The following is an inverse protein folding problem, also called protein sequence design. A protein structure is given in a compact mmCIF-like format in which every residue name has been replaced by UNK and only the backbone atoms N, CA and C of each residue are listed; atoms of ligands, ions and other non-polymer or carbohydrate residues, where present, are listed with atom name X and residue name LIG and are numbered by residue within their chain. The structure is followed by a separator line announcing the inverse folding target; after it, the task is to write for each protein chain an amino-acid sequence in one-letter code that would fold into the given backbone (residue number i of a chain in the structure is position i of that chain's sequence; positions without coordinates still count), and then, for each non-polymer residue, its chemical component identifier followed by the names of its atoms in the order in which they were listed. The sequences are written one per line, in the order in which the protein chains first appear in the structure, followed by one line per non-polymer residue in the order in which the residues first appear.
data_IF_181003536767
#
_entry.id   IF_181003536767
#
_cell.length_a   1.000
_cell.length_b   1.000
_cell.length_c   1.000
_cell.angle_alpha   90.00
_cell.angle_beta   90.00
_cell.angle_gamma   90.00
#
_symmetry.space_group_name_H-M   'P 1'
#
loop_
_entity.id
_entity.type
_entity.pdbx_description
1 polymer ?
#
# COMPACT_ATOMS: atom_id res chain seq x y z
N UNK A 1 -13.42 10.36 7.72
CA UNK A 1 -12.83 9.18 8.24
C UNK A 1 -11.81 9.25 9.40
N UNK A 2 -12.30 8.53 10.74
CA UNK A 2 -11.01 8.67 11.63
C UNK A 2 -10.10 7.75 10.72
N UNK A 3 -9.40 8.42 10.38
CA UNK A 3 -8.54 7.41 9.32
C UNK A 3 -6.81 7.02 9.67
N UNK A 4 -6.72 6.34 8.96
CA UNK A 4 -5.32 5.56 9.11
C UNK A 4 -4.25 6.45 9.17
N UNK A 5 -4.67 7.42 8.53
CA UNK A 5 -3.34 8.48 8.63
C UNK A 5 -3.12 9.29 9.87
N UNK A 6 -4.44 9.63 10.74
CA UNK A 6 -3.71 9.76 12.20
C UNK A 6 -2.98 9.04 12.99
N UNK A 7 -3.10 7.34 12.66
CA UNK A 7 -2.41 6.27 13.25
C UNK A 7 -1.33 6.03 12.46
N UNK A 8 -0.90 6.34 11.03
CA UNK A 8 0.45 6.30 10.69
C UNK A 8 1.17 7.18 10.97
N UNK A 9 0.43 8.49 11.40
CA UNK A 9 1.18 9.66 11.98
C UNK A 9 1.88 9.69 12.98
N UNK A 10 0.66 8.96 13.79
CA UNK A 10 1.56 8.53 15.63
C UNK A 10 2.78 7.72 15.37
N UNK A 11 3.11 7.18 14.32
CA UNK A 11 4.26 6.19 14.20
C UNK A 11 5.27 6.69 13.27
N UNK A 12 5.24 7.78 12.80
CA UNK A 12 6.42 8.99 11.81
C UNK A 12 7.43 8.91 12.16
N UNK A 13 8.18 8.85 13.76
CA UNK A 13 9.31 8.83 14.42
C UNK A 13 9.84 7.65 14.71
N UNK A 14 8.97 6.20 14.62
CA UNK A 14 9.37 5.15 15.39
C UNK A 14 9.57 4.00 14.56
N UNK A 15 10.77 3.32 14.39
CA UNK A 15 10.81 2.20 14.33
C UNK A 15 10.50 0.74 14.83
N UNK A 16 9.05 1.03 14.42
CA UNK A 16 8.47 -0.59 14.08
C UNK A 16 8.82 -1.51 13.33
N UNK A 17 8.91 -3.27 13.90
CA UNK A 17 9.11 -4.22 13.86
C UNK A 17 7.94 -4.69 13.30
N UNK A 18 7.82 -5.92 12.41
CA UNK A 18 6.28 -6.28 12.48
C UNK A 18 5.38 -6.68 13.50
N UNK A 19 6.21 -7.20 14.68
CA UNK A 19 5.62 -7.21 16.00
C UNK A 19 4.61 -6.59 16.41
N UNK A 20 5.55 -5.14 16.05
CA UNK A 20 4.47 -3.85 16.63
C UNK A 20 3.80 -3.50 15.64
N UNK A 21 3.75 -3.53 14.37
CA UNK A 21 2.45 -3.32 13.34
C UNK A 21 1.36 -3.81 13.34
N UNK A 22 1.58 -5.55 13.71
CA UNK A 22 0.28 -6.03 13.77
C UNK A 22 -0.66 -5.98 15.09
N UNK A 23 -0.12 -5.06 16.00
CA UNK A 23 -1.15 -4.68 17.03
C UNK A 23 -2.45 -3.62 16.50
N UNK A 24 -2.10 -3.38 15.41
CA UNK A 24 -2.76 -2.23 14.68
C UNK A 24 -3.82 -3.13 13.60
N UNK A 25 -3.91 -4.35 13.87
CA UNK A 25 -4.81 -4.84 13.01
C UNK A 25 -6.19 -5.00 12.94
N UNK A 26 -6.37 -4.35 14.05
CA UNK A 26 -7.96 -4.46 14.11
C UNK A 26 -8.26 -2.70 13.66
N UNK A 27 -7.71 -2.35 14.07
CA UNK A 27 -7.96 -0.65 13.42
C UNK A 27 -7.95 -0.74 11.87
N UNK A 28 -7.06 -1.21 11.55
CA UNK A 28 -6.47 -1.53 9.83
C UNK A 28 -7.80 -1.92 9.11
N UNK A 29 -8.15 -3.33 9.70
CA UNK A 29 -9.05 -4.28 9.29
C UNK A 29 -10.17 -3.17 9.40
N UNK A 30 -10.64 -2.62 10.49
CA UNK A 30 -11.95 -1.24 10.55
C UNK A 30 -11.91 -0.13 9.29
N UNK A 31 -10.26 0.29 8.98
CA UNK A 31 -10.46 1.13 8.12
C UNK A 31 -10.63 0.18 7.21
N UNK A 32 -9.65 -0.26 6.58
CA UNK A 32 -9.69 -1.25 5.46
C UNK A 32 -11.01 -1.34 4.97
N UNK A 33 -11.81 -2.11 5.73
CA UNK A 33 -13.49 -2.33 5.32
C UNK A 33 -14.32 -1.62 4.69
N UNK A 34 -14.22 0.23 5.26
CA UNK A 34 -14.27 1.04 5.08
C UNK A 34 -13.94 1.81 4.00
N UNK A 35 -13.09 1.70 3.56
CA UNK A 35 -12.26 1.78 2.48
C UNK A 35 -13.00 1.02 1.31
N UNK A 36 -13.21 -0.32 1.43
CA UNK A 36 -13.96 -1.03 0.16
C UNK A 36 -15.09 -0.59 -0.19
N UNK A 37 -15.62 -0.29 1.12
CA UNK A 37 -17.15 -0.31 0.80
C UNK A 37 -16.97 1.53 -0.20
N UNK A 38 -15.97 2.34 -0.52
CA UNK A 38 -16.35 3.74 -0.70
C UNK A 38 -15.45 4.28 -1.79
N UNK A 39 -14.68 2.79 -2.60
CA UNK A 39 -13.24 3.13 -2.97
C UNK A 39 -14.11 3.56 -4.49
N UNK A 40 -13.49 4.64 -5.15
CA UNK A 40 -12.90 4.80 -6.66
C UNK A 40 -12.62 3.81 -7.27
N UNK A 41 -12.62 3.74 -8.81
CA UNK A 41 -12.19 3.01 -9.36
C UNK A 41 -10.69 3.02 -9.34
N UNK A 42 -10.70 4.41 -9.61
CA UNK A 42 -8.73 5.40 -9.48
C UNK A 42 -7.86 4.54 -8.34
N UNK A 43 -9.34 4.66 -7.51
CA UNK A 43 -8.07 4.55 -5.99
C UNK A 43 -7.99 2.69 -6.24
N UNK A 44 -8.95 2.43 -6.33
CA UNK A 44 -8.61 0.42 -6.33
C UNK A 44 -7.54 0.21 -7.44
N UNK A 45 -7.24 0.87 -8.66
CA UNK A 45 -6.28 0.57 -9.37
C UNK A 45 -5.04 1.20 -8.91
N UNK A 46 -4.76 2.35 -7.97
CA UNK A 46 -3.74 2.50 -6.99
C UNK A 46 -3.42 1.75 -6.02
N UNK A 47 -4.24 1.00 -5.04
CA UNK A 47 -4.31 -0.05 -4.27
C UNK A 47 -3.86 -1.56 -5.31
N UNK A 48 -4.02 -1.88 -6.37
CA UNK A 48 -3.55 -2.77 -6.67
C UNK A 48 -2.16 -2.79 -6.98
N UNK A 49 -1.89 -1.15 -7.71
CA UNK A 49 -0.31 -0.75 -7.83
C UNK A 49 0.46 -0.81 -7.04
N UNK A 50 0.00 -0.47 -5.67
CA UNK A 50 0.94 -0.34 -4.49
C UNK A 50 0.93 -2.18 -3.52
N UNK A 51 0.26 -2.72 -3.45
CA UNK A 51 -0.04 -4.37 -3.26
C UNK A 51 0.75 -5.16 -4.13
N UNK A 52 0.73 -4.27 -5.74
CA UNK A 52 1.49 -5.39 -6.33
C UNK A 52 3.31 -5.05 -6.51
N UNK A 53 3.02 -3.46 -5.87
CA UNK A 53 4.55 -3.38 -5.46
C UNK A 53 5.00 -3.82 -4.58
N UNK A 54 4.37 -4.18 -3.81
CA UNK A 54 4.57 -4.76 -2.35
C UNK A 54 5.33 -6.39 -2.58
N UNK A 55 4.29 -7.10 -3.02
CA UNK A 55 4.36 -8.37 -3.38
C UNK A 55 5.37 -9.02 -4.93
N UNK A 56 6.43 -7.91 -4.72
CA UNK A 56 7.90 -8.10 -5.21
C UNK A 56 8.13 -8.88 -4.16
N UNK A 57 8.27 -8.61 -3.36
CA UNK A 57 9.06 -9.25 -1.84
C UNK A 57 8.35 -10.44 -2.30
N UNK A 58 9.30 -11.66 -1.92
CA UNK A 58 9.20 -12.75 -1.16
C UNK A 58 8.57 -13.15 -0.01
N UNK A 59 8.87 -12.29 0.89
CA UNK A 59 9.16 -12.38 2.20
C UNK A 59 7.85 -11.57 3.06
N UNK A 60 6.96 -12.47 3.34
CA UNK A 60 5.58 -11.44 4.01
C UNK A 60 5.60 -10.37 5.41
N UNK A 61 7.12 -11.05 6.23
CA UNK A 61 7.48 -9.70 7.18
C UNK A 61 7.63 -8.59 6.68
N UNK A 62 8.87 -8.61 5.39
CA UNK A 62 9.21 -7.65 4.64
C UNK A 62 8.39 -6.57 3.66
N UNK A 63 7.34 -7.26 3.45
CA UNK A 63 6.00 -6.95 2.74
C UNK A 63 5.39 -5.73 3.74
N UNK A 64 5.06 -6.26 4.77
CA UNK A 64 4.42 -5.84 5.85
C UNK A 64 5.43 -4.40 6.28
N UNK A 65 6.32 -4.67 6.78
CA UNK A 65 7.36 -3.62 7.39
C UNK A 65 7.86 -2.75 5.87
N UNK A 66 8.11 -3.02 4.45
CA UNK A 66 8.01 -1.75 3.79
C UNK A 66 6.96 -0.93 3.15
N UNK A 67 5.65 -1.81 3.18
CA UNK A 67 4.47 -1.12 3.28
C UNK A 67 4.44 -0.18 4.25
N UNK A 68 4.22 -0.66 5.38
CA UNK A 68 4.05 0.75 6.10
C UNK A 68 4.70 1.48 6.64
N UNK A 69 6.24 1.03 6.54
CA UNK A 69 6.99 2.83 6.67
C UNK A 69 7.05 3.48 5.06
N UNK A 70 6.60 3.00 3.98
CA UNK A 70 5.97 3.66 2.75
C UNK A 70 4.82 4.42 3.09
N UNK A 71 3.74 3.96 3.28
CA UNK A 71 2.29 4.55 4.14
C UNK A 71 2.91 5.64 5.42
N UNK A 72 3.34 5.29 6.09
CA UNK A 72 4.03 6.48 7.04
C UNK A 72 4.38 7.54 6.43
N UNK A 73 5.61 7.18 5.66
CA UNK A 73 6.39 8.48 4.89
C UNK A 73 5.69 9.29 3.70
N UNK A 74 4.66 8.77 2.78
CA UNK A 74 3.89 9.71 2.16
C UNK A 74 2.78 9.81 2.49
N UNK A 75 2.00 9.25 3.88
CA UNK A 75 0.74 9.95 4.80
C UNK A 75 1.92 11.87 5.13
N UNK A 76 2.74 11.16 5.70
CA UNK A 76 3.81 12.56 6.48
C UNK A 76 4.06 13.54 5.33
N UNK A 77 4.68 13.13 3.93
CA UNK A 77 4.92 13.99 2.97
C UNK A 77 3.82 14.89 2.50
N UNK A 78 2.35 14.00 2.32
CA UNK A 78 1.33 14.86 2.18
C UNK A 78 0.76 15.50 3.24
N UNK A 79 0.93 15.63 4.30
CA UNK A 79 0.90 16.59 5.18
C UNK A 79 1.51 17.61 5.25
N UNK A 80 2.43 17.61 5.23
CA UNK A 80 3.56 18.18 5.07
C UNK A 80 3.72 19.58 3.86
N UNK A 81 3.52 19.06 2.96
CA UNK A 81 3.04 19.47 1.58
C UNK A 81 1.25 19.93 1.54
N UNK A 82 0.99 19.71 2.65
CA UNK A 82 -0.49 20.65 1.94
C UNK A 82 -1.33 19.50 0.29
N UNK A 83 -0.99 18.32 0.40
CA UNK A 83 -1.73 17.46 -0.56
C UNK A 83 -2.41 16.91 -0.30
N UNK A 84 -3.90 17.65 0.21
CA UNK A 84 -5.23 16.45 0.48
C UNK A 84 -5.60 15.95 0.02
N UNK A 85 -5.61 15.71 -1.12
CA UNK A 85 -6.16 14.73 -2.27
C UNK A 85 -5.28 13.50 -2.24
N UNK A 86 -3.63 13.74 -2.16
CA UNK A 86 -2.77 12.57 -1.94
C UNK A 86 -3.67 11.99 -0.53
N UNK A 87 -3.52 12.68 0.37
CA UNK A 87 -3.98 12.19 1.94
C UNK A 87 -5.21 11.26 1.95
N UNK A 88 -6.26 11.95 1.21
CA UNK A 88 -7.62 11.33 0.63
C UNK A 88 -7.68 9.70 0.17
N UNK A 89 -7.02 9.60 -1.02
CA UNK A 89 -6.44 8.43 -1.64
C UNK A 89 -5.37 7.46 -1.34
N UNK A 90 -4.28 8.14 -0.19
CA UNK A 90 -3.14 7.25 0.79
C UNK A 90 -4.08 6.83 2.00
N UNK A 91 -5.21 7.25 2.51
CA UNK A 91 -6.32 6.36 3.63
C UNK A 91 -6.82 5.42 2.99
N UNK A 92 -7.37 5.16 1.87
CA UNK A 92 -7.70 4.10 1.25
C UNK A 92 -6.96 2.95 0.72
N UNK A 93 -5.83 2.91 -0.16
CA UNK A 93 -5.23 2.81 -0.93
C UNK A 93 -3.98 1.98 0.99
N UNK A 94 -3.53 2.75 1.56
CA UNK A 94 -2.97 2.00 2.34
C UNK A 94 -3.72 1.20 3.44
N UNK A 95 -4.29 1.39 3.81
CA UNK A 95 -5.82 0.63 4.31
C UNK A 95 -5.79 -0.62 4.00
N UNK A 96 -6.28 -1.10 2.82
CA UNK A 96 -6.41 -2.00 2.11
C UNK A 96 -5.05 -2.76 1.71
N UNK A 97 -4.13 -2.02 1.24
CA UNK A 97 -2.77 -2.55 0.95
C UNK A 97 -2.00 -3.46 2.87
N UNK A 98 -2.23 -2.21 3.98
CA UNK A 98 -1.66 -2.91 4.49
C UNK A 98 -2.64 -4.34 5.34
N UNK A 99 -3.93 -4.06 5.38
CA UNK A 99 -4.88 -5.10 5.77
C UNK A 99 -4.14 -6.07 5.23
N UNK A 100 -3.93 -6.50 3.73
CA UNK A 100 -3.37 -7.67 3.22
C UNK A 100 -2.48 -8.00 3.68
N UNK A 101 -1.29 -7.05 3.93
CA UNK A 101 -0.02 -7.80 4.33
C UNK A 101 0.15 -8.10 5.97
N UNK A 102 -1.38 -7.27 6.78
CA UNK A 102 -0.95 -8.23 8.22
C UNK A 102 -1.55 -9.61 8.06
N UNK A 103 -2.70 -9.74 7.03
CA UNK A 103 -3.42 -11.06 7.07
C UNK A 103 -2.03 -12.16 6.45
N UNK A 104 -1.54 -11.75 5.50
CA UNK A 104 -0.95 -12.30 4.63
C UNK A 104 0.57 -13.02 5.75
N UNK A 105 0.98 -11.84 6.27
CA UNK A 105 2.42 -12.10 7.47
C UNK A 105 1.47 -12.89 8.61
N UNK A 106 0.13 -12.99 9.13
CA UNK A 106 0.01 -13.87 9.96
C UNK A 106 -1.14 -14.79 9.63
N UNK A 107 -0.65 -15.41 8.32
CA UNK A 107 -1.36 -16.58 7.45
C UNK A 107 -2.84 -16.99 7.69
N UNK A 108 -3.37 -15.71 7.78
CA UNK A 108 -4.62 -15.75 8.10
C UNK A 108 -5.43 -15.57 6.45
N UNK A 109 -6.92 -15.26 6.11
CA UNK A 109 -7.65 -15.44 4.93
C UNK A 109 -7.05 -14.36 4.19
N UNK A 110 -6.51 -14.40 3.28
CA UNK A 110 -6.03 -13.80 1.87
C UNK A 110 -6.92 -13.81 0.46
N UNK A 111 -6.94 -13.17 0.05
CA UNK A 111 -7.93 -12.92 -1.35
C UNK A 111 -6.67 -13.25 -2.37
N UNK A 112 -6.78 -14.53 -2.41
CA UNK A 112 -5.08 -14.69 -3.82
C UNK A 112 -5.82 -13.98 -4.91
N UNK A 113 -6.79 -13.88 -5.31
CA UNK A 113 -7.33 -13.75 -6.44
C UNK A 113 -6.79 -11.96 -6.40
N UNK A 114 -6.92 -11.68 -5.61
CA UNK A 114 -6.89 -9.68 -5.89
C UNK A 114 -5.51 -9.49 -5.36
N UNK A 115 -4.22 -10.30 -4.82
CA UNK A 115 -3.02 -10.48 -4.99
C UNK A 115 -2.73 -10.84 -6.54
N UNK A 116 -3.22 -12.18 -7.40
CA UNK A 116 -2.99 -12.01 -8.50
C UNK A 116 -3.23 -11.15 -9.32
N UNK A 117 -4.51 -10.40 -9.14
CA UNK A 117 -4.38 -9.21 -10.13
C UNK A 117 -3.98 -8.33 -9.29
N UNK A 118 -3.54 -7.33 -8.05
CA UNK A 118 -2.05 -6.69 -8.75
C UNK A 118 -1.16 -7.09 -8.93
N UNK A 119 -0.38 -8.32 -8.90
CA UNK A 119 0.68 -8.96 -9.17
C UNK A 119 0.75 -8.55 -10.25
N UNK A 120 -0.46 -9.20 -11.65
CA UNK A 120 -0.40 -8.91 -13.15
C UNK A 120 -0.44 -7.38 -13.34
N UNK A 121 -1.35 -6.67 -13.09
CA UNK A 121 -0.94 -4.70 -12.99
C UNK A 121 0.02 -4.03 -12.70
N UNK A 122 1.05 -4.44 -11.45
CA UNK A 122 2.52 -4.24 -11.58
C UNK A 122 3.36 -4.74 -12.47
N UNK A 123 3.03 -6.36 -13.51
CA UNK A 123 4.03 -6.72 -14.22
C UNK A 123 3.93 -5.35 -15.17
N UNK A 124 2.54 -5.24 -16.21
CA UNK A 124 1.99 -4.41 -16.70
C UNK A 124 3.37 -3.61 -16.78
N UNK A 125 2.75 -2.40 -15.68
CA UNK A 125 3.30 -1.46 -15.82
C UNK A 125 5.03 -1.33 -15.33
N UNK A 126 5.34 -2.16 -14.88
CA UNK A 126 6.97 -2.73 -15.28
C UNK A 126 7.12 -3.16 -16.53
N UNK A 127 6.85 -3.34 -17.44
CA UNK A 127 6.76 -4.27 -19.13
C UNK A 127 6.71 -2.68 -19.93
N UNK A 128 5.92 -1.51 -19.40
CA UNK A 128 5.52 -0.53 -19.92
C UNK A 128 6.65 0.53 -19.96
N UNK A 129 7.22 0.65 -18.41
CA UNK A 129 8.65 1.35 -18.15
C UNK A 129 9.41 0.58 -19.01
N UNK A 130 9.82 -0.34 -19.24
CA UNK A 130 11.20 -1.28 -19.60
C UNK A 130 11.08 -0.95 -21.45
N UNK A 131 9.84 -1.04 -22.26
CA UNK A 131 9.62 -0.59 -23.55
C UNK A 131 9.82 0.88 -23.43
N UNK A 132 9.39 1.83 -23.14
CA UNK A 132 9.80 3.17 -22.25
C UNK A 132 11.12 3.97 -22.46
N UNK A 133 11.43 3.20 -21.51
CA UNK A 133 13.55 3.37 -21.38
C UNK A 133 14.28 2.13 -22.28
N UNK A 134 13.62 2.07 -23.09
CA UNK A 134 14.00 0.93 -24.25
C UNK A 134 13.92 2.15 -25.60
N UNK A 135 12.89 2.80 -25.49
CA UNK A 135 12.87 3.72 -26.88
C UNK A 135 13.73 5.09 -26.17
N UNK A 136 14.16 5.37 -25.39
CA UNK A 136 14.87 6.97 -25.00
C UNK A 136 16.34 6.30 -24.99
N UNK A 137 16.89 4.72 -24.77
CA UNK A 137 18.25 4.55 -24.89
C UNK A 137 18.75 4.02 -26.72
N UNK A 138 17.89 4.11 -27.22
CA UNK A 138 18.08 4.36 -28.92
C UNK A 138 18.12 5.59 -29.52
N UNK A 139 17.46 6.52 -28.86
CA UNK A 139 18.26 8.04 -29.22
C UNK A 139 19.05 8.61 -28.72
N UNK A 140 20.00 8.23 -28.05
CA UNK A 140 21.15 8.15 -27.56
C UNK A 140 22.79 7.82 -28.09
#
# INVERSE_FOLDING_TARGET
MENIIELLLTCKNKNLEENEIIKFENDINKFSSQARENISDENYELFLNTLGYAYRLENSAQRLYYTFNEAVSAVDIAKLTNDIDSLENYSFIYSMALNTCILDYLKKDINDDEIQEAITVYKKLEEQKSKENKKYHAYQ
#
